data_IF_803032303157
#
_entry.id   IF_803032303157
#
_cell.length_a   1.000
_cell.length_b   1.000
_cell.length_c   1.000
_cell.angle_alpha   90.00
_cell.angle_beta   90.00
_cell.angle_gamma   90.00
#
_symmetry.space_group_name_H-M   'P 1'
#
loop_
_entity.id
_entity.type
_entity.pdbx_description
1 polymer ?
#
# COMPACT_ATOMS: atom_id res chain seq x y z
N UNK A 1 21.11 12.56 4.10
CA UNK A 1 22.36 12.18 3.10
C UNK A 1 23.19 11.06 4.30
N UNK A 2 22.91 9.59 3.75
CA UNK A 2 23.51 8.51 4.45
C UNK A 2 24.90 8.34 3.98
N UNK A 3 26.29 7.77 4.19
CA UNK A 3 27.47 7.99 4.00
C UNK A 3 27.51 7.01 3.30
N UNK A 4 28.20 7.52 1.91
CA UNK A 4 28.30 6.51 0.77
C UNK A 4 29.28 5.35 0.75
N UNK A 5 30.08 5.21 2.21
CA UNK A 5 31.02 3.93 2.69
C UNK A 5 29.99 2.99 2.88
N UNK A 6 29.06 3.53 4.40
CA UNK A 6 28.35 2.88 4.65
C UNK A 6 27.18 1.88 3.83
N UNK A 7 26.41 2.66 2.87
CA UNK A 7 25.42 2.23 1.35
C UNK A 7 26.63 1.46 0.95
N UNK A 8 27.86 1.30 0.44
CA UNK A 8 28.45 0.34 -0.61
C UNK A 8 28.27 -1.17 0.62
N UNK A 9 29.10 -0.89 1.71
CA UNK A 9 29.22 -2.04 2.52
C UNK A 9 27.72 -2.85 2.84
N UNK A 10 26.65 -2.56 3.13
CA UNK A 10 25.58 -2.98 2.93
C UNK A 10 24.83 -3.32 1.97
N UNK A 11 24.87 -2.93 0.59
CA UNK A 11 25.16 -3.77 -0.31
C UNK A 11 26.03 -4.88 -0.57
N UNK A 12 26.96 -4.79 -0.66
CA UNK A 12 27.99 -5.99 -0.80
C UNK A 12 27.76 -6.83 0.03
N UNK A 13 27.40 -6.59 1.84
CA UNK A 13 27.29 -7.83 2.28
C UNK A 13 25.90 -8.26 1.79
N UNK A 14 24.64 -7.51 1.74
CA UNK A 14 23.25 -7.93 1.36
C UNK A 14 23.05 -9.12 0.06
N UNK A 15 23.84 -8.51 -1.32
CA UNK A 15 24.05 -8.91 -2.40
C UNK A 15 24.93 -9.90 -2.72
N UNK A 16 26.12 -9.76 -2.42
CA UNK A 16 27.43 -10.44 -2.94
C UNK A 16 27.96 -11.44 -1.79
N UNK A 17 27.74 -11.28 -0.63
CA UNK A 17 27.83 -12.04 0.86
C UNK A 17 26.64 -13.09 1.12
N UNK A 18 25.50 -12.50 1.21
CA UNK A 18 24.39 -13.02 1.45
C UNK A 18 23.69 -13.78 0.37
N UNK A 19 24.06 -13.28 -1.06
CA UNK A 19 23.32 -13.54 -1.88
C UNK A 19 21.88 -13.72 -1.92
N UNK A 20 21.09 -12.69 -1.40
CA UNK A 20 20.22 -11.72 -1.57
C UNK A 20 19.65 -11.13 -2.96
N UNK A 21 18.45 -11.69 -3.93
CA UNK A 21 18.29 -11.01 -5.10
C UNK A 21 17.28 -10.06 -4.70
N UNK A 22 17.65 -8.63 -5.63
CA UNK A 22 16.68 -7.20 -5.35
C UNK A 22 15.71 -7.48 -5.60
N UNK A 23 14.72 -8.69 -5.25
CA UNK A 23 13.31 -9.05 -5.20
C UNK A 23 12.52 -7.41 -4.79
N UNK A 24 12.95 -7.15 -3.40
CA UNK A 24 12.21 -6.20 -2.63
C UNK A 24 12.08 -4.92 -3.26
N UNK A 25 10.99 -5.44 -4.44
CA UNK A 25 10.92 -3.70 -4.97
C UNK A 25 9.55 -3.42 -4.81
N UNK A 26 9.55 -1.77 -4.80
CA UNK A 26 7.80 -1.74 -4.57
C UNK A 26 6.76 -2.18 -5.61
N UNK A 27 6.99 -2.38 -6.69
CA UNK A 27 6.25 -2.83 -8.26
C UNK A 27 5.69 -4.21 -7.41
N UNK A 28 7.01 -5.39 -7.25
CA UNK A 28 6.44 -6.57 -6.82
C UNK A 28 5.57 -6.61 -5.27
N UNK A 29 6.20 -5.80 -4.33
CA UNK A 29 5.29 -5.62 -2.84
C UNK A 29 3.62 -4.84 -3.52
N UNK A 30 3.60 -3.95 -4.35
CA UNK A 30 2.18 -3.79 -5.17
C UNK A 30 1.34 -4.56 -5.30
N UNK A 31 1.57 -5.35 -6.06
CA UNK A 31 1.25 -6.92 -6.86
C UNK A 31 1.57 -7.88 -5.90
N UNK A 32 1.41 -7.92 -4.72
CA UNK A 32 1.74 -8.98 -3.82
C UNK A 32 1.01 -8.67 -3.21
N UNK A 33 0.56 -7.23 -2.83
CA UNK A 33 -0.51 -6.63 -1.43
C UNK A 33 -1.91 -7.12 -2.46
N UNK A 34 -1.92 -6.59 -3.49
CA UNK A 34 -2.92 -6.48 -4.41
C UNK A 34 -3.77 -7.83 -4.48
N UNK A 35 -2.71 -8.77 -4.51
CA UNK A 35 -3.21 -10.18 -4.71
C UNK A 35 -3.51 -10.88 -3.20
N UNK A 36 -2.93 -10.28 -2.04
CA UNK A 36 -3.62 -10.87 -0.97
C UNK A 36 -4.60 -10.20 -0.57
N UNK A 37 -5.24 -8.75 -0.62
CA UNK A 37 -6.22 -8.03 -0.63
C UNK A 37 -7.40 -9.25 -1.18
N UNK A 38 -7.10 -9.53 -2.78
CA UNK A 38 -8.13 -10.08 -3.61
C UNK A 38 -8.37 -11.24 -2.89
N UNK A 39 -7.45 -12.21 -2.59
CA UNK A 39 -7.83 -13.48 -1.30
C UNK A 39 -8.37 -13.39 -0.11
N UNK A 40 -7.97 -12.23 -0.03
CA UNK A 40 -8.73 -12.42 1.77
C UNK A 40 -10.19 -12.01 1.63
N UNK A 41 -10.46 -10.44 0.89
CA UNK A 41 -11.38 -10.57 0.84
C UNK A 41 -12.39 -10.85 0.42
N UNK A 42 -11.85 -11.88 -1.06
CA UNK A 42 -13.15 -12.82 -1.74
C UNK A 42 -13.80 -11.97 -2.96
N UNK A 43 -15.14 -12.55 -3.27
CA UNK A 43 -15.86 -11.84 -4.26
C UNK A 43 -16.91 -11.29 -3.37
N UNK A 44 -17.92 -11.94 -2.55
CA UNK A 44 -19.16 -11.20 -1.77
C UNK A 44 -18.61 -10.20 -0.80
N UNK A 45 -17.48 -10.02 -0.65
CA UNK A 45 -17.55 -8.95 1.02
C UNK A 45 -17.47 -7.87 0.20
N UNK A 46 -18.14 -6.29 0.83
CA UNK A 46 -17.68 -5.30 0.40
C UNK A 46 -16.61 -4.85 1.87
N UNK A 47 -15.94 -3.93 1.07
CA UNK A 47 -14.72 -3.03 1.78
C UNK A 47 -15.05 -2.08 2.14
N UNK A 48 -14.97 -1.78 4.01
CA UNK A 48 -15.44 -0.12 4.61
C UNK A 48 -14.14 0.36 4.61
N UNK A 49 -13.66 1.69 4.25
CA UNK A 49 -12.39 2.27 5.29
C UNK A 49 -12.52 3.61 5.20
N UNK A 50 -12.50 3.41 6.73
CA UNK A 50 -12.66 5.21 7.56
C UNK A 50 -10.96 5.99 6.99
N UNK A 51 -11.69 6.94 6.41
CA UNK A 51 -10.32 7.91 6.09
C UNK A 51 -10.60 8.94 7.00
N UNK A 52 -9.75 9.85 7.16
CA UNK A 52 -9.65 10.99 8.21
C UNK A 52 -8.05 11.88 7.71
N UNK A 53 -8.37 12.07 6.43
CA UNK A 53 -7.21 13.24 5.68
C UNK A 53 -5.68 12.62 5.84
N UNK A 54 -5.36 11.92 6.49
CA UNK A 54 -3.85 11.29 6.65
C UNK A 54 -3.37 10.61 5.49
N UNK A 55 -2.17 10.55 5.27
CA UNK A 55 -1.82 10.00 3.93
C UNK A 55 -1.98 8.69 3.29
N UNK A 56 -1.90 7.66 4.94
CA UNK A 56 -1.64 6.13 5.07
C UNK A 56 -3.27 5.58 4.76
N UNK A 57 -4.23 6.65 5.49
CA UNK A 57 -5.70 6.16 5.01
C UNK A 57 -5.56 6.06 3.47
N UNK A 58 -5.35 7.65 2.89
CA UNK A 58 -5.51 7.94 1.68
C UNK A 58 -5.25 6.68 0.77
N UNK A 59 -3.64 6.13 0.67
CA UNK A 59 -3.09 5.28 0.34
C UNK A 59 -4.14 4.23 0.53
N UNK A 60 -4.61 3.45 1.36
CA UNK A 60 -5.19 2.47 2.18
C UNK A 60 -6.51 2.16 1.11
N UNK A 61 -7.31 3.01 0.69
CA UNK A 61 -8.19 3.86 0.27
C UNK A 61 -8.19 3.34 -1.47
N UNK A 62 -7.42 4.06 -1.72
CA UNK A 62 -6.84 3.98 -3.66
C UNK A 62 -5.96 2.71 -3.59
N UNK A 63 -5.52 1.98 -2.46
CA UNK A 63 -4.90 0.34 -2.75
C UNK A 63 -6.20 -0.77 -2.86
N UNK A 64 -7.08 -0.50 -2.21
CA UNK A 64 -7.81 -1.64 -1.72
C UNK A 64 -8.98 -1.14 -2.81
N UNK A 65 -9.28 -0.29 -3.20
CA UNK A 65 -9.81 0.81 -4.64
C UNK A 65 -8.89 -0.26 -5.82
N UNK A 66 -7.97 0.17 -6.20
CA UNK A 66 -6.86 -0.57 -7.31
C UNK A 66 -7.20 -2.20 -7.15
N UNK A 67 -7.32 -2.47 -6.04
CA UNK A 67 -7.19 -3.94 -5.64
C UNK A 67 -8.65 -4.92 -6.28
N UNK A 68 -9.48 -4.08 -6.09
CA UNK A 68 -10.42 -4.47 -6.07
C UNK A 68 -11.73 -3.76 -6.93
N UNK A 69 -11.25 -2.83 -7.77
CA UNK A 69 -11.95 -2.67 -8.96
C UNK A 69 -11.92 -3.30 -10.21
N UNK A 70 -12.42 -4.18 -10.68
CA UNK A 70 -12.41 -5.49 -11.62
C UNK A 70 -13.46 -5.46 -11.84
N UNK A 71 -13.80 -5.35 -13.30
CA UNK A 71 -15.27 -5.22 -14.01
C UNK A 71 -16.00 -4.10 -13.53
N UNK A 72 -18.06 -4.43 -13.91
CA UNK A 72 -18.54 -3.39 -13.81
C UNK A 72 -19.12 -3.06 -12.28
N UNK A 73 -18.64 -3.70 -11.23
CA UNK A 73 -19.29 -3.82 -10.12
C UNK A 73 -17.81 -3.19 -8.79
N UNK A 74 -17.99 -1.74 -8.86
CA UNK A 74 -17.68 -0.49 -8.22
C UNK A 74 -17.82 -0.86 -6.97
N UNK A 75 -19.30 -1.44 -6.41
CA UNK A 75 -19.88 -0.96 -5.68
C UNK A 75 -18.76 -1.92 -4.33
N UNK A 76 -17.58 -2.64 -4.11
CA UNK A 76 -17.03 -3.19 -3.23
C UNK A 76 -16.46 -2.59 -2.39
N UNK A 77 -16.00 -1.26 -2.88
CA UNK A 77 -15.32 0.01 -1.59
C UNK A 77 -16.06 1.05 -1.40
N UNK A 78 -16.41 0.75 -0.52
CA UNK A 78 -16.39 2.15 0.75
C UNK A 78 -16.08 2.95 1.68
N UNK A 79 -15.60 4.24 1.17
CA UNK A 79 -14.45 5.22 1.80
C UNK A 79 -15.72 6.05 2.80
N UNK A 80 -15.51 6.29 3.75
CA UNK A 80 -15.93 6.83 4.85
C UNK A 80 -15.25 7.73 5.31
N UNK A 81 -15.37 9.31 4.96
CA UNK A 81 -14.47 10.30 5.43
C UNK A 81 -15.07 11.21 6.79
N UNK A 82 -14.42 10.70 7.70
CA UNK A 82 -14.82 11.47 9.24
C UNK A 82 -14.02 12.59 9.16
N UNK A 83 -14.65 13.90 9.42
CA UNK A 83 -13.69 14.97 9.60
C UNK A 83 -14.33 15.15 10.79
N UNK A 84 -13.23 14.79 12.34
CA UNK A 84 -13.24 15.27 13.33
C UNK A 84 -13.49 17.17 14.08
N UNK A 85 -13.41 17.46 12.86
CA UNK A 85 -13.26 19.35 13.09
C UNK A 85 -11.84 20.01 13.71
N UNK A 86 -10.68 19.25 13.48
CA UNK A 86 -9.73 19.75 13.55
C UNK A 86 -8.37 19.76 12.60
N UNK A 87 -9.46 18.89 11.13
CA UNK A 87 -8.72 19.13 10.39
C UNK A 87 -8.12 20.65 10.06
N UNK A 88 -7.18 20.66 8.87
CA UNK A 88 -6.54 21.90 8.70
C UNK A 88 -7.53 22.75 7.67
N UNK A 89 -7.30 23.88 7.70
CA UNK A 89 -8.19 24.62 6.25
C UNK A 89 -7.95 23.94 5.01
N UNK A 90 -9.34 23.30 4.49
CA UNK A 90 -9.17 22.32 3.15
C UNK A 90 -8.56 21.22 3.26
N UNK A 91 -8.20 20.79 4.27
CA UNK A 91 -8.93 18.97 4.75
C UNK A 91 -10.28 18.57 4.61
#
# INVERSE_FOLDING_TARGET
MTNPVESWILNHTWFDICGLQGGFTLGKREQQCNYYIRRTVGRDKIVVILVHGGVDSVICAALFHKALLQGDDSSRVQAIYIDNGFLRKDE
#
